data_IF_014541283496
#
_entry.id   IF_014541283496
#
_cell.length_a   1.000
_cell.length_b   1.000
_cell.length_c   1.000
_cell.angle_alpha   90.00
_cell.angle_beta   90.00
_cell.angle_gamma   90.00
#
_symmetry.space_group_name_H-M   'P 1'
#
loop_
_entity.id
_entity.type
_entity.pdbx_description
1 polymer ?
#
# COMPACT_ATOMS: atom_id res chain seq x y z
N UNK A 1 -18.08 5.86 -33.05
CA UNK A 1 -18.87 6.34 -31.26
C UNK A 1 -18.31 8.11 -31.75
N UNK A 2 -19.94 8.87 -31.20
CA UNK A 2 -19.54 10.00 -31.82
C UNK A 2 -19.61 11.02 -30.25
N UNK A 3 -19.23 10.19 -29.47
CA UNK A 3 -19.20 10.58 -27.89
C UNK A 3 -17.69 10.71 -27.66
N UNK A 4 -16.66 10.01 -28.50
CA UNK A 4 -15.00 9.93 -28.33
C UNK A 4 -14.03 11.20 -29.81
N UNK A 5 -14.52 11.11 -30.47
CA UNK A 5 -14.74 12.18 -31.25
C UNK A 5 -15.37 13.71 -30.97
N UNK A 6 -16.69 14.30 -30.25
CA UNK A 6 -16.89 14.70 -29.37
C UNK A 6 -16.10 15.67 -28.30
N UNK A 7 -15.55 14.75 -27.57
CA UNK A 7 -14.88 14.86 -25.93
C UNK A 7 -13.14 14.81 -26.25
N UNK A 8 -12.88 14.21 -27.48
CA UNK A 8 -11.59 14.17 -28.38
C UNK A 8 -10.48 12.95 -26.84
N UNK A 9 -11.61 12.30 -27.01
CA UNK A 9 -11.06 11.07 -25.65
C UNK A 9 -11.08 9.84 -26.96
N UNK A 10 -9.58 8.57 -26.57
CA UNK A 10 -9.32 7.39 -27.46
C UNK A 10 -10.35 6.67 -27.24
N UNK A 11 -10.99 5.89 -28.24
CA UNK A 11 -12.05 5.11 -28.05
C UNK A 11 -11.98 4.23 -26.99
N UNK A 12 -10.15 3.72 -26.63
CA UNK A 12 -9.72 2.85 -25.32
C UNK A 12 -10.47 3.46 -24.26
N UNK A 13 -10.17 4.86 -24.21
CA UNK A 13 -10.34 5.91 -23.03
C UNK A 13 -12.29 5.63 -22.72
N UNK A 14 -12.76 5.91 -23.83
CA UNK A 14 -14.55 5.17 -23.89
C UNK A 14 -15.00 3.85 -23.53
N UNK A 15 -14.32 2.90 -24.00
CA UNK A 15 -14.65 1.49 -23.32
C UNK A 15 -13.96 1.69 -21.85
N UNK A 16 -13.29 2.03 -21.60
CA UNK A 16 -12.40 1.80 -19.79
C UNK A 16 -13.98 2.79 -18.90
N UNK A 17 -13.85 3.72 -19.40
CA UNK A 17 -15.22 4.37 -18.66
C UNK A 17 -16.59 3.46 -18.77
N UNK A 18 -16.72 3.08 -19.88
CA UNK A 18 -18.46 2.36 -19.77
C UNK A 18 -17.87 1.09 -18.84
N UNK A 19 -17.10 0.66 -19.07
CA UNK A 19 -16.50 -0.78 -18.09
C UNK A 19 -16.43 -0.67 -16.48
N UNK A 20 -15.95 0.32 -16.43
CA UNK A 20 -16.27 1.05 -14.95
C UNK A 20 -17.30 1.43 -14.41
N UNK A 21 -18.10 2.29 -15.08
CA UNK A 21 -19.36 2.40 -14.58
C UNK A 21 -20.18 0.97 -14.92
N UNK A 22 -19.93 0.34 -15.18
CA UNK A 22 -21.14 -0.72 -15.31
C UNK A 22 -20.57 -2.22 -13.74
N UNK A 23 -18.90 -1.68 -13.33
CA UNK A 23 -18.37 -2.18 -11.94
C UNK A 23 -18.62 -1.89 -10.76
N UNK A 24 -18.70 -0.41 -10.93
CA UNK A 24 -18.53 0.37 -10.15
C UNK A 24 -19.67 1.65 -10.22
N UNK A 25 -20.23 2.02 -9.33
CA UNK A 25 -21.26 2.62 -9.75
C UNK A 25 -21.03 4.24 -9.44
N UNK A 26 -19.54 4.23 -8.93
CA UNK A 26 -18.85 5.36 -8.76
C UNK A 26 -17.70 5.35 -10.20
N UNK A 27 -17.54 6.95 -10.52
CA UNK A 27 -16.43 6.78 -11.63
C UNK A 27 -15.35 7.53 -11.50
N UNK A 28 -15.23 7.34 -9.87
CA UNK A 28 -13.62 7.50 -9.52
C UNK A 28 -12.68 7.09 -9.74
N UNK A 29 -11.91 6.91 -10.05
CA UNK A 29 -10.33 6.16 -10.41
C UNK A 29 -10.13 6.34 -9.35
N UNK A 30 -10.13 5.35 -7.63
CA UNK A 30 -9.86 5.65 -6.96
C UNK A 30 -7.97 4.77 -6.73
N UNK A 31 -7.35 5.68 -6.50
CA UNK A 31 -5.91 5.38 -6.19
C UNK A 31 -5.68 3.71 -6.35
N UNK A 32 -4.67 3.17 -6.82
CA UNK A 32 -5.04 1.24 -6.51
C UNK A 32 -4.75 0.90 -5.08
N UNK A 33 -5.56 -0.38 -4.72
CA UNK A 33 -5.38 -0.34 -3.24
C UNK A 33 -3.99 -0.56 -2.61
N UNK A 34 -3.38 0.45 -1.99
CA UNK A 34 -1.85 0.15 -1.78
C UNK A 34 -1.89 -1.63 -1.41
N UNK A 35 -0.63 -1.66 -1.74
CA UNK A 35 -0.79 -3.42 -1.89
C UNK A 35 -0.36 -3.30 0.08
N UNK A 36 -1.16 -4.40 0.26
CA UNK A 36 -0.78 -5.26 1.16
C UNK A 36 0.52 -4.97 2.26
N UNK A 37 0.78 -3.81 2.81
CA UNK A 37 2.31 -3.68 3.57
C UNK A 37 2.18 -4.88 4.76
N UNK A 38 2.78 -5.45 4.33
CA UNK A 38 3.60 -6.54 5.82
C UNK A 38 3.65 -5.70 7.04
N UNK A 39 4.10 -4.40 7.37
CA UNK A 39 4.52 -4.04 8.49
C UNK A 39 3.11 -2.78 8.34
N UNK A 40 2.00 -2.93 9.81
CA UNK A 40 1.07 -2.00 9.91
C UNK A 40 2.07 -0.61 10.09
N UNK A 41 1.10 0.61 10.62
CA UNK A 41 1.51 1.33 11.09
C UNK A 41 1.93 1.54 12.51
N UNK A 42 1.21 0.57 13.07
CA UNK A 42 1.66 0.51 14.90
C UNK A 42 3.20 -0.23 14.83
N UNK A 43 3.11 -1.23 13.90
CA UNK A 43 5.07 -1.79 13.83
C UNK A 43 5.64 -0.97 13.70
N UNK A 44 5.88 -0.02 12.14
CA UNK A 44 6.48 0.54 12.16
C UNK A 44 7.00 1.90 13.44
N UNK A 45 5.95 2.62 14.07
CA UNK A 45 5.84 3.69 14.94
C UNK A 45 6.73 2.71 16.57
N UNK A 46 6.67 1.06 16.60
CA UNK A 46 6.63 0.58 17.84
C UNK A 46 8.46 0.21 17.14
N UNK A 47 8.85 -0.03 16.03
CA UNK A 47 10.27 -0.34 15.56
C UNK A 47 10.69 1.45 15.63
N UNK A 48 10.36 2.40 15.45
CA UNK A 48 11.24 3.99 15.70
C UNK A 48 11.09 3.74 17.41
N UNK A 49 9.99 3.87 17.73
CA UNK A 49 10.46 3.56 19.70
C UNK A 49 11.76 2.77 19.73
N UNK A 50 11.36 1.95 19.56
CA UNK A 50 12.28 0.93 19.76
C UNK A 50 13.83 0.96 19.91
N UNK A 51 14.61 1.97 18.75
CA UNK A 51 15.51 2.67 18.22
C UNK A 51 15.62 4.01 19.28
N UNK A 52 14.77 4.55 18.90
CA UNK A 52 15.28 5.99 19.99
C UNK A 52 15.05 5.40 21.90
N UNK A 53 15.02 4.45 21.87
CA UNK A 53 15.39 3.86 23.64
C UNK A 53 16.15 3.29 23.63
N UNK A 54 17.52 3.42 22.54
CA UNK A 54 18.18 2.49 22.64
C UNK A 54 17.92 0.85 22.87
N UNK A 55 16.98 0.51 22.86
CA UNK A 55 16.80 -0.78 23.18
C UNK A 55 16.84 -1.74 21.67
N UNK A 56 16.75 -1.25 20.93
CA UNK A 56 17.12 -1.90 19.54
C UNK A 56 18.18 -0.86 18.76
N UNK A 57 19.66 -1.52 18.62
CA UNK A 57 20.68 -0.83 17.98
C UNK A 57 20.72 -0.99 16.61
N UNK A 58 20.29 -2.54 15.99
CA UNK A 58 20.09 -3.37 14.65
C UNK A 58 18.69 -3.84 14.67
N UNK A 59 18.83 -3.30 12.96
CA UNK A 59 17.96 -4.26 12.03
C UNK A 59 16.91 -5.24 12.74
N UNK A 60 18.45 -6.58 13.16
CA UNK A 60 17.83 -7.69 13.54
C UNK A 60 17.73 -7.64 14.60
N UNK A 61 17.54 -7.09 15.54
CA UNK A 61 17.12 -6.95 17.01
C UNK A 61 15.91 -6.59 17.02
N UNK A 62 15.84 -5.76 16.39
CA UNK A 62 13.68 -5.05 16.01
C UNK A 62 12.83 -5.70 15.38
N UNK A 63 13.94 -6.72 14.27
CA UNK A 63 13.04 -8.04 14.06
C UNK A 63 12.80 -9.15 14.91
N UNK A 64 14.05 -9.59 15.54
CA UNK A 64 13.80 -10.36 16.48
C UNK A 64 12.63 -10.37 17.58
N UNK A 65 12.64 -8.87 18.33
CA UNK A 65 11.57 -8.21 18.78
C UNK A 65 9.91 -8.35 18.31
N UNK A 66 9.73 -7.58 17.44
CA UNK A 66 8.60 -7.78 15.94
C UNK A 66 8.13 -9.79 16.10
N UNK A 67 9.06 -10.23 15.78
CA UNK A 67 8.94 -11.89 15.97
C UNK A 67 8.39 -12.56 17.25
N UNK A 68 9.03 -11.97 18.18
CA UNK A 68 8.90 -12.39 19.56
C UNK A 68 7.78 -11.81 20.25
N UNK A 69 7.45 -10.77 19.71
CA UNK A 69 6.14 -10.01 20.70
C UNK A 69 4.73 -10.28 19.75
N UNK A 70 4.99 -10.32 18.69
CA UNK A 70 3.47 -9.91 17.67
C UNK A 70 3.69 -10.87 16.63
N UNK A 71 4.71 -11.99 16.55
CA UNK A 71 4.32 -13.23 15.64
C UNK A 71 4.95 -12.59 14.07
N UNK A 72 5.54 -11.31 13.64
CA UNK A 72 5.61 -10.95 12.49
C UNK A 72 7.00 -11.09 12.06
N UNK A 73 6.97 -12.00 10.84
CA UNK A 73 8.00 -12.10 10.29
C UNK A 73 8.20 -11.26 9.09
N UNK A 74 9.12 -10.24 9.39
CA UNK A 74 9.54 -9.73 8.60
C UNK A 74 11.10 -9.52 8.17
N UNK A 75 11.75 -9.29 7.00
CA UNK A 75 13.16 -9.46 6.63
C UNK A 75 13.55 -8.36 7.32
N UNK A 76 15.39 -8.04 7.48
CA UNK A 76 15.69 -7.20 7.88
C UNK A 76 15.73 -6.04 7.19
N UNK A 77 15.85 -5.90 5.56
CA UNK A 77 16.04 -4.73 4.62
C UNK A 77 14.66 -4.44 5.03
N UNK A 78 13.67 -4.99 5.31
CA UNK A 78 12.12 -4.48 5.65
C UNK A 78 11.95 -3.67 6.44
N UNK A 79 13.21 -3.65 7.68
CA UNK A 79 13.41 -3.13 8.60
C UNK A 79 14.40 -1.17 8.54
N UNK A 80 15.57 -1.64 7.46
CA UNK A 80 16.27 -0.68 7.48
C UNK A 80 15.64 0.10 6.38
#
# INVERSE_FOLDING_TARGET
CIIAFREKLSYSTVLKIKNLKKQTSCLDVLPRPDHLRILTTCHKRRIVREFRSDTCQTAVQAQKKLKSDEGVCVSTNTIH
#
